data_IF_973951368636
#
_entry.id   IF_973951368636
#
_cell.length_a   1.000
_cell.length_b   1.000
_cell.length_c   1.000
_cell.angle_alpha   90.00
_cell.angle_beta   90.00
_cell.angle_gamma   90.00
#
_symmetry.space_group_name_H-M   'P 1'
#
loop_
_entity.id
_entity.type
_entity.pdbx_description
1 polymer ?
#
# COMPACT_ATOMS: atom_id res chain seq x y z
N UNK A 1 -3.33 5.53 -10.11
CA UNK A 1 -2.51 6.17 -9.53
C UNK A 1 -3.96 6.84 -8.87
N UNK A 2 -3.40 6.71 -7.70
CA UNK A 2 -4.65 6.74 -6.01
C UNK A 2 -3.99 8.07 -6.17
N UNK A 3 -5.30 9.53 -6.51
CA UNK A 3 -4.72 10.62 -6.03
C UNK A 3 -4.92 10.73 -5.08
N UNK A 4 -4.24 11.75 -4.12
CA UNK A 4 -4.05 11.58 -2.62
C UNK A 4 -3.99 12.77 -2.04
N UNK A 5 -4.47 14.12 -0.95
CA UNK A 5 -3.93 14.81 -0.65
C UNK A 5 -3.40 14.95 0.71
N UNK A 6 -2.80 15.98 0.90
CA UNK A 6 -1.91 16.27 2.50
C UNK A 6 -2.60 16.72 3.39
N UNK A 7 -2.14 15.44 4.53
CA UNK A 7 -3.38 15.86 5.13
C UNK A 7 -2.74 17.14 6.26
N UNK A 8 -1.97 17.59 5.94
CA UNK A 8 -1.52 19.22 6.98
C UNK A 8 -2.14 20.40 6.20
N UNK A 9 -2.35 20.44 4.79
CA UNK A 9 -2.45 21.61 4.29
C UNK A 9 -3.72 21.25 3.21
N UNK A 10 -4.45 19.72 3.34
CA UNK A 10 -5.29 19.89 2.20
C UNK A 10 -4.57 19.77 0.70
N UNK A 11 -3.59 20.11 -0.09
CA UNK A 11 -2.87 20.19 -1.66
C UNK A 11 -2.70 18.78 -1.69
N UNK A 12 -2.78 18.36 -2.77
CA UNK A 12 -2.26 17.16 -3.49
C UNK A 12 -1.08 17.15 -3.44
N UNK A 13 -0.81 15.90 -3.16
CA UNK A 13 0.73 15.46 -3.19
C UNK A 13 1.05 14.20 -4.39
N UNK A 14 2.29 14.28 -4.79
CA UNK A 14 2.72 14.25 -6.09
C UNK A 14 3.74 12.72 -5.16
N UNK A 15 3.63 11.79 -6.51
CA UNK A 15 4.39 10.83 -5.99
C UNK A 15 6.44 10.77 -6.52
N UNK A 16 7.03 10.62 -5.78
CA UNK A 16 8.58 11.15 -5.88
C UNK A 16 8.75 9.28 -6.66
N UNK A 17 8.51 8.47 -6.18
CA UNK A 17 8.84 6.87 -6.73
C UNK A 17 9.48 5.89 -5.32
N UNK A 18 9.82 4.72 -5.50
CA UNK A 18 9.59 3.93 -4.52
C UNK A 18 11.26 3.97 -4.33
N UNK A 19 12.07 3.66 -2.78
CA UNK A 19 12.79 3.76 -2.22
C UNK A 19 13.12 2.40 -1.17
N UNK A 20 14.30 2.33 -0.59
CA UNK A 20 14.60 1.57 0.05
C UNK A 20 14.92 1.45 1.17
N UNK A 21 14.39 1.88 2.39
CA UNK A 21 14.59 2.57 3.77
C UNK A 21 15.34 1.39 4.63
N UNK A 22 16.22 1.67 4.98
CA UNK A 22 17.17 0.85 5.79
C UNK A 22 16.50 1.13 7.37
N UNK A 23 16.20 -0.11 8.27
CA UNK A 23 15.78 -0.31 9.25
C UNK A 23 17.02 -0.18 10.15
N UNK A 24 18.29 -0.32 10.35
CA UNK A 24 19.41 -0.24 10.72
C UNK A 24 19.63 1.37 11.88
N UNK A 25 19.64 1.29 12.88
CA UNK A 25 20.66 2.37 13.36
C UNK A 25 22.36 2.65 13.07
N UNK A 26 23.02 2.98 12.89
CA UNK A 26 24.12 3.29 12.49
C UNK A 26 25.02 3.70 13.97
N UNK A 27 25.31 2.61 14.82
CA UNK A 27 26.12 2.82 16.15
C UNK A 27 27.49 3.24 15.89
N UNK A 28 27.46 4.38 16.71
CA UNK A 28 29.03 4.96 16.67
C UNK A 28 30.60 3.85 17.34
N UNK A 29 30.14 3.06 18.17
CA UNK A 29 30.70 1.96 17.93
C UNK A 29 31.14 1.20 17.85
N UNK A 30 30.33 0.29 16.75
CA UNK A 30 30.84 -0.97 15.90
C UNK A 30 30.53 -0.76 14.56
N UNK A 31 30.36 0.46 13.82
CA UNK A 31 30.36 0.77 12.27
C UNK A 31 28.88 -0.19 11.86
N UNK A 32 28.96 -0.24 10.64
CA UNK A 32 27.73 -1.20 9.96
C UNK A 32 27.25 -2.15 9.54
N UNK A 33 28.14 -2.81 11.23
CA UNK A 33 28.09 -4.40 11.22
C UNK A 33 26.77 -4.82 11.63
N UNK A 34 25.63 -3.93 12.42
CA UNK A 34 24.34 -3.95 13.09
C UNK A 34 23.63 -3.92 11.70
N UNK A 35 23.70 -3.00 10.76
CA UNK A 35 23.07 -3.12 9.63
C UNK A 35 22.94 -3.94 8.86
N UNK A 36 23.58 -4.70 8.10
CA UNK A 36 23.21 -6.32 7.48
C UNK A 36 22.71 -7.21 8.18
N UNK A 37 22.05 -6.83 9.04
CA UNK A 37 20.93 -7.54 9.77
C UNK A 37 19.26 -7.25 10.06
N UNK A 38 20.03 -5.79 10.10
CA UNK A 38 18.15 -5.27 10.56
C UNK A 38 17.32 -4.97 9.19
N UNK A 39 18.02 -5.50 7.87
CA UNK A 39 17.06 -5.17 6.57
C UNK A 39 16.48 -4.12 6.22
N UNK A 40 15.75 -4.40 5.20
CA UNK A 40 15.24 -3.01 4.39
C UNK A 40 13.47 -3.24 4.22
N UNK A 41 13.11 -2.10 3.92
CA UNK A 41 11.25 -1.75 3.71
C UNK A 41 11.39 -1.20 1.92
N UNK A 42 11.03 -1.88 1.51
CA UNK A 42 10.42 -0.85 0.15
C UNK A 42 9.24 -0.20 0.48
N UNK A 43 9.41 0.86 0.01
CA UNK A 43 8.22 2.50 0.22
C UNK A 43 8.19 2.87 -0.88
N UNK A 44 6.71 3.13 -1.32
CA UNK A 44 6.41 4.40 -2.28
C UNK A 44 6.42 5.46 -1.45
N UNK A 45 7.04 6.79 -1.59
CA UNK A 45 7.29 7.97 -1.09
C UNK A 45 6.22 9.05 -2.05
N UNK A 46 5.81 10.14 -1.28
CA UNK A 46 4.63 11.24 -1.68
C UNK A 46 5.17 12.17 -1.16
N UNK A 47 5.25 13.27 -1.84
CA UNK A 47 5.52 14.79 -1.18
C UNK A 47 4.65 15.88 -1.38
N UNK A 48 4.21 16.94 -0.47
CA UNK A 48 3.33 17.77 -0.48
C UNK A 48 3.74 19.12 -1.12
N UNK A 49 3.65 19.14 -2.64
CA UNK A 49 4.43 20.41 -3.17
C UNK A 49 4.47 21.67 -2.37
N UNK A 50 3.02 21.75 -1.42
CA UNK A 50 2.96 23.29 -0.72
C UNK A 50 3.53 23.11 0.73
N UNK A 51 3.15 22.33 1.17
CA UNK A 51 4.22 22.26 2.91
C UNK A 51 5.42 21.39 2.54
N UNK A 52 5.89 20.21 2.02
CA UNK A 52 6.87 19.82 2.01
C UNK A 52 6.40 18.39 2.64
N UNK A 53 5.72 18.31 3.51
CA UNK A 53 5.42 16.88 4.10
C UNK A 53 5.73 16.05 2.89
N UNK A 54 6.03 14.61 4.35
CA UNK A 54 6.17 13.77 3.35
C UNK A 54 5.64 12.34 4.08
N UNK A 55 5.22 11.20 2.83
CA UNK A 55 3.85 10.33 2.94
C UNK A 55 4.56 8.99 2.56
N UNK A 56 5.20 8.13 3.53
CA UNK A 56 5.73 6.91 3.41
C UNK A 56 4.60 5.97 3.32
N UNK A 57 4.64 4.82 2.05
CA UNK A 57 3.45 3.63 1.98
C UNK A 57 4.40 2.92 1.73
N UNK A 58 4.24 1.21 2.07
CA UNK A 58 4.47 0.12 1.78
C UNK A 58 4.39 -0.44 0.36
N UNK A 59 5.80 -0.82 -0.07
CA UNK A 59 5.60 -0.78 -1.86
C UNK A 59 4.88 -1.57 -1.84
N UNK A 60 4.04 -2.85 -1.15
CA UNK A 60 4.00 -4.40 -1.37
C UNK A 60 2.18 -4.20 -1.20
N UNK A 61 1.92 -4.02 -1.90
CA UNK A 61 0.16 -4.85 -1.15
C UNK A 61 0.57 -6.30 -0.56
N UNK A 62 0.51 -6.42 0.96
CA UNK A 62 0.74 -8.30 1.44
C UNK A 62 -0.37 -9.00 1.14
N UNK A 63 -0.85 -9.73 -0.19
CA UNK A 63 -1.27 -10.64 -0.56
C UNK A 63 -2.36 -11.15 0.26
N UNK A 64 -1.94 -11.26 1.94
CA UNK A 64 -2.54 -11.65 3.29
C UNK A 64 -4.19 -10.55 2.97
N UNK A 65 -3.62 -9.34 2.60
CA UNK A 65 -5.57 -8.69 2.52
C UNK A 65 -6.21 -8.83 1.56
N UNK A 66 -5.89 -9.84 0.91
CA UNK A 66 -6.68 -10.05 -0.45
C UNK A 66 -8.05 -11.06 -0.09
N UNK A 67 -9.39 -11.08 -0.16
CA UNK A 67 -9.92 -11.96 0.15
C UNK A 67 -10.00 -12.88 -1.04
N UNK A 68 -10.31 -13.85 -0.51
CA UNK A 68 -10.35 -15.00 -1.56
C UNK A 68 -11.45 -14.22 -2.87
N UNK A 69 -11.85 -14.71 -3.80
CA UNK A 69 -12.98 -14.18 -4.99
C UNK A 69 -13.73 -15.61 -5.39
N UNK A 70 -14.66 -15.13 -5.78
CA UNK A 70 -15.84 -16.36 -5.92
C UNK A 70 -16.30 -15.78 -7.55
N UNK A 71 -16.54 -16.51 -8.68
CA UNK A 71 -17.39 -16.53 -9.88
C UNK A 71 -18.68 -16.63 -10.10
N UNK A 72 -19.46 -15.66 -10.10
CA UNK A 72 -20.92 -15.57 -10.25
C UNK A 72 -21.53 -16.61 -11.13
N UNK A 73 -22.13 -17.76 -10.92
CA UNK A 73 -22.41 -18.51 -11.60
C UNK A 73 -23.79 -17.76 -12.98
N UNK A 74 -24.21 -16.50 -12.42
CA UNK A 74 -25.34 -15.78 -13.69
C UNK A 74 -24.72 -15.18 -14.43
N UNK A 75 -23.42 -14.24 -13.83
CA UNK A 75 -23.18 -13.47 -14.80
C UNK A 75 -21.51 -13.62 -15.21
N UNK A 76 -21.34 -14.79 -14.40
CA UNK A 76 -19.56 -15.57 -15.11
C UNK A 76 -18.22 -14.10 -14.83
N UNK A 77 -18.69 -13.17 -13.77
CA UNK A 77 -17.70 -12.32 -13.15
C UNK A 77 -17.57 -12.66 -12.02
N UNK A 78 -15.97 -12.14 -11.62
CA UNK A 78 -15.09 -12.40 -10.27
C UNK A 78 -15.44 -11.58 -9.04
N UNK A 79 -15.54 -11.41 -8.25
CA UNK A 79 -15.85 -10.73 -6.83
C UNK A 79 -15.46 -11.27 -5.84
N UNK A 80 -15.17 -10.64 -4.95
CA UNK A 80 -14.94 -10.74 -3.33
C UNK A 80 -16.57 -11.68 -2.81
N UNK A 81 -15.22 -13.27 -2.08
CA UNK A 81 -16.76 -13.71 -1.71
C UNK A 81 -17.10 -13.44 -0.98
N UNK A 82 -17.59 -12.31 0.16
CA UNK A 82 -18.47 -11.82 1.00
C UNK A 82 -19.17 -11.18 0.89
N UNK A 83 -19.52 -10.66 -0.41
CA UNK A 83 -20.61 -9.89 -1.29
C UNK A 83 -21.96 -10.76 -0.80
N UNK A 84 -22.71 -10.28 -0.37
CA UNK A 84 -24.28 -11.23 -0.19
C UNK A 84 -25.08 -11.30 -1.32
N UNK A 85 -24.66 -10.33 -2.46
CA UNK A 85 -25.06 -10.87 -3.73
C UNK A 85 -23.86 -10.41 -4.75
N UNK A 86 -24.27 -10.54 -5.80
CA UNK A 86 -22.97 -9.75 -6.96
C UNK A 86 -23.38 -8.50 -7.19
N UNK A 87 -22.16 -7.71 -6.82
CA UNK A 87 -22.13 -6.37 -7.43
C UNK A 87 -22.48 -6.43 -9.13
N UNK A 88 -22.35 -6.94 -10.21
CA UNK A 88 -23.15 -6.80 -11.26
C UNK A 88 -24.06 -7.02 -11.78
N UNK A 89 -24.38 -8.29 -11.43
CA UNK A 89 -25.97 -8.67 -11.83
C UNK A 89 -27.10 -9.23 -10.60
N UNK A 90 -26.78 -8.93 -9.42
CA UNK A 90 -27.81 -8.61 -8.18
C UNK A 90 -28.09 -10.56 -7.71
N UNK A 91 -27.63 -11.32 -8.36
CA UNK A 91 -27.48 -12.67 -8.18
C UNK A 91 -27.34 -12.75 -6.59
N UNK A 92 -28.37 -12.95 -6.24
CA UNK A 92 -28.59 -13.48 -4.69
C UNK A 92 -27.60 -15.20 -4.33
N UNK A 93 -27.13 -15.56 -3.32
CA UNK A 93 -26.11 -16.80 -3.28
C UNK A 93 -26.53 -16.98 -2.19
N UNK A 94 -28.02 -17.02 -1.75
CA UNK A 94 -28.89 -17.85 -0.71
C UNK A 94 -29.79 -18.83 -1.44
#
# INVERSE_FOLDING_TARGET
MKQMNCLRCGESMRYLGKEKLQLGQTGWLLGDLPNLWAGSMEVNLYVCSHCGKLEFYLAEEREDDALPQKQCPSCGKTHDFDYPKCPFCKHEYF
#
